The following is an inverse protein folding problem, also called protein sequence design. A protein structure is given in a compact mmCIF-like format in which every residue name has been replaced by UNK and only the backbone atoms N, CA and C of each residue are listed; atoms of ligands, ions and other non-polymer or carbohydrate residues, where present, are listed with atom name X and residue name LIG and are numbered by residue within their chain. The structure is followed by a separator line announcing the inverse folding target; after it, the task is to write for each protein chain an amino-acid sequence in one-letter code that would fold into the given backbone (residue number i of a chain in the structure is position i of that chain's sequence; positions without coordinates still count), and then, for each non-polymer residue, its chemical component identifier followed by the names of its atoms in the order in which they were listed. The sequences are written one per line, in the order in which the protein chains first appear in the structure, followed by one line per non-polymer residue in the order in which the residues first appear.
data_IF_644424170560
#
_entry.id   IF_644424170560
#
_cell.length_a   1.000
_cell.length_b   1.000
_cell.length_c   1.000
_cell.angle_alpha   90.00
_cell.angle_beta   90.00
_cell.angle_gamma   90.00
#
_symmetry.space_group_name_H-M   'P 1'
#
loop_
_entity.id
_entity.type
_entity.pdbx_description
1 polymer ?
#
# COMPACT_ATOMS: atom_id res chain seq x y z
N UNK A 1 -2.79 7.10 -4.31
CA UNK A 1 -2.42 6.67 -2.93
C UNK A 1 -3.12 7.87 -1.88
N UNK A 2 -3.81 7.59 -1.18
CA UNK A 2 -4.40 8.79 -0.21
C UNK A 2 -4.17 8.20 1.03
N UNK A 3 -3.32 9.05 1.76
CA UNK A 3 -3.02 8.53 3.05
C UNK A 3 -3.36 9.61 3.92
N UNK A 4 -3.98 9.61 5.62
CA UNK A 4 -4.61 10.12 6.18
C UNK A 4 -3.60 9.73 7.57
N UNK A 5 -3.27 10.72 8.51
CA UNK A 5 -2.63 10.42 9.78
C UNK A 5 -3.62 10.80 10.74
N UNK A 6 -3.61 10.74 11.97
CA UNK A 6 -4.44 10.98 13.45
C UNK A 6 -3.39 12.06 13.76
N UNK A 7 -4.30 13.02 14.30
CA UNK A 7 -4.24 14.48 14.67
C UNK A 7 -2.61 14.39 15.30
N UNK A 8 -1.88 13.60 16.22
CA UNK A 8 -0.57 13.21 17.16
C UNK A 8 0.35 12.58 15.76
N UNK A 9 -0.09 12.19 14.26
CA UNK A 9 0.52 12.18 13.13
C UNK A 9 1.37 10.43 13.42
N UNK A 10 0.65 9.55 14.63
CA UNK A 10 1.48 8.45 14.88
C UNK A 10 0.58 7.35 14.56
N UNK A 11 -0.72 7.47 13.58
CA UNK A 11 -1.27 6.15 13.34
C UNK A 11 -2.09 6.41 11.87
N UNK A 12 -2.45 5.87 11.01
CA UNK A 12 -3.07 5.85 9.76
C UNK A 12 -4.95 6.11 9.85
N UNK A 13 -5.15 7.06 10.12
CA UNK A 13 -6.62 7.52 9.98
C UNK A 13 -7.32 6.74 9.31
N UNK A 14 -7.24 7.21 7.75
CA UNK A 14 -7.72 6.69 6.47
C UNK A 14 -6.71 6.62 5.61
N UNK A 15 -7.04 5.48 4.41
CA UNK A 15 -5.93 4.76 3.56
C UNK A 15 -6.48 4.41 2.76
N UNK A 16 -6.53 5.06 1.46
CA UNK A 16 -6.63 4.45 0.25
C UNK A 16 -5.81 4.16 -0.81
N UNK A 17 -5.51 2.61 -1.51
CA UNK A 17 -4.50 2.58 -2.08
C UNK A 17 -5.36 1.82 -3.37
N UNK A 18 -5.56 2.41 -4.73
CA UNK A 18 -5.70 2.34 -6.02
C UNK A 18 -4.89 1.91 -6.97
N UNK A 19 -4.55 0.39 -7.64
CA UNK A 19 -3.66 0.39 -8.65
C UNK A 19 -4.41 0.31 -10.03
N UNK A 20 -4.08 1.12 -10.62
CA UNK A 20 -4.86 1.36 -12.46
C UNK A 20 -4.41 0.63 -13.17
N UNK A 21 -3.39 0.11 -13.49
CA UNK A 21 -2.44 -0.62 -14.47
C UNK A 21 -2.57 -1.82 -14.56
N UNK A 22 -3.61 -2.50 -13.98
CA UNK A 22 -3.71 -4.07 -13.87
C UNK A 22 -5.32 -4.48 -14.62
N UNK A 23 -6.03 -3.70 -14.88
CA UNK A 23 -7.16 -4.17 -15.96
C UNK A 23 -7.46 -2.80 -16.11
N UNK A 24 -9.21 -3.17 -16.90
CA UNK A 24 -9.75 -2.06 -17.70
C UNK A 24 -10.39 -0.93 -16.37
N UNK A 25 -10.66 -1.77 -15.08
CA UNK A 25 -11.09 -0.51 -14.37
C UNK A 25 -10.01 -0.76 -13.00
N UNK A 26 -9.79 0.45 -12.09
CA UNK A 26 -8.93 0.54 -10.94
C UNK A 26 -9.06 -0.57 -9.73
N UNK A 27 -7.70 -1.13 -9.35
CA UNK A 27 -8.14 -2.27 -8.28
C UNK A 27 -7.72 -1.67 -7.49
N UNK A 28 -9.02 -1.11 -6.19
CA UNK A 28 -8.68 -0.77 -5.13
C UNK A 28 -8.13 -2.04 -3.96
N UNK A 29 -7.04 -1.42 -3.19
CA UNK A 29 -6.26 -2.91 -2.22
C UNK A 29 -6.88 -2.67 -1.13
N UNK A 30 -8.38 -2.84 -0.72
CA UNK A 30 -8.63 -3.06 0.64
C UNK A 30 -8.26 -3.69 1.57
N UNK A 31 -8.06 -4.81 1.21
CA UNK A 31 -7.11 -5.63 1.91
C UNK A 31 -5.68 -5.14 2.71
N UNK A 32 -4.95 -4.40 1.99
CA UNK A 32 -3.90 -3.21 2.76
C UNK A 32 -4.50 -2.16 3.58
N UNK A 33 -5.52 -1.82 3.01
CA UNK A 33 -6.13 -0.42 3.85
C UNK A 33 -6.70 -0.72 4.99
N UNK A 34 -7.44 -1.45 4.88
CA UNK A 34 -7.85 -2.32 6.42
C UNK A 34 -7.02 -2.74 7.72
N UNK A 35 -6.00 -3.35 6.80
CA UNK A 35 -4.80 -3.59 7.56
C UNK A 35 -4.19 -2.40 8.13
N UNK A 36 -3.93 -1.03 7.33
CA UNK A 36 -3.12 -0.20 8.24
C UNK A 36 -4.10 0.77 8.57
N UNK A 37 -5.74 0.74 8.17
CA UNK A 37 -6.25 1.53 9.39
C UNK A 37 -6.47 1.30 10.59
N UNK A 38 -5.76 2.54 11.48
CA UNK A 38 -5.72 2.60 12.98
C UNK A 38 -4.43 1.78 13.44
N UNK A 39 -3.67 1.60 12.45
CA UNK A 39 -2.42 1.30 13.48
C UNK A 39 -1.24 2.32 13.04
N UNK A 40 -0.60 2.09 14.15
CA UNK A 40 0.80 2.61 14.10
C UNK A 40 1.62 2.77 12.88
N UNK A 41 2.24 3.98 12.52
CA UNK A 41 2.55 3.95 11.79
C UNK A 41 3.97 3.57 11.75
N UNK A 42 4.92 2.40 10.99
CA UNK A 42 5.57 1.89 11.11
C UNK A 42 6.50 1.33 9.87
N UNK A 43 7.51 1.31 9.71
CA UNK A 43 8.24 1.13 8.38
C UNK A 43 8.20 -0.84 8.42
N UNK A 44 8.05 -1.49 9.75
CA UNK A 44 7.78 -2.72 9.66
C UNK A 44 6.77 -2.71 9.50
N UNK A 45 5.94 -2.07 9.69
CA UNK A 45 3.91 -2.74 9.24
C UNK A 45 4.06 -1.84 7.83
N UNK A 46 4.69 -1.44 7.18
CA UNK A 46 4.34 -1.25 5.90
C UNK A 46 5.09 -2.35 5.09
N UNK A 47 6.17 -3.02 5.50
CA UNK A 47 6.45 -3.97 4.85
C UNK A 47 6.23 -4.99 4.85
N UNK A 48 5.73 -5.53 5.99
CA UNK A 48 4.48 -6.28 6.22
C UNK A 48 3.17 -6.57 5.04
N UNK A 49 2.81 -5.41 4.40
CA UNK A 49 1.87 -5.18 3.68
C UNK A 49 2.37 -5.86 2.62
N UNK A 50 3.30 -5.96 1.96
CA UNK A 50 3.22 -7.06 1.04
C UNK A 50 2.71 -8.28 1.18
N UNK A 51 2.72 -9.12 2.24
CA UNK A 51 2.07 -10.38 2.23
C UNK A 51 0.25 -10.41 1.78
N UNK A 52 0.00 -9.19 1.95
CA UNK A 52 -1.16 -8.92 2.03
C UNK A 52 -1.95 -8.65 0.58
N UNK A 53 -0.89 -8.24 -0.29
CA UNK A 53 -1.02 -7.86 -2.43
C UNK A 53 -1.86 -9.08 -2.49
N UNK A 54 -3.25 -8.64 -2.90
CA UNK A 54 -4.11 -9.57 -3.28
C UNK A 54 -3.15 -10.53 -4.58
N UNK A 55 -3.72 -11.57 -4.78
CA UNK A 55 -3.59 -12.59 -6.03
C UNK A 55 -3.63 -11.96 -7.18
N UNK A 56 -5.09 -11.63 -7.11
CA UNK A 56 -5.49 -11.41 -8.56
C UNK A 56 -4.73 -9.83 -9.46
N UNK A 57 -4.35 -9.01 -8.38
CA UNK A 57 -3.45 -8.22 -8.79
C UNK A 57 -2.12 -8.21 -9.22
N UNK A 58 -1.66 -9.55 -8.75
CA UNK A 58 -0.43 -10.21 -9.73
C UNK A 58 -0.61 -11.19 -10.28
N UNK A 59 -1.74 -11.54 -10.73
CA UNK A 59 -1.92 -12.49 -12.00
C UNK A 59 -1.69 -12.18 -13.06
N UNK A 60 -0.88 -12.69 -13.80
CA UNK A 60 -0.21 -12.95 -14.98
C UNK A 60 0.23 -14.32 -15.79
N UNK A 61 0.01 -14.28 -16.91
CA UNK A 61 0.39 -16.06 -17.57
C UNK A 61 1.79 -16.14 -17.62
N UNK A 62 2.72 -15.21 -17.45
CA UNK A 62 4.09 -15.17 -17.52
C UNK A 62 4.66 -14.10 -16.23
N UNK A 63 5.30 -14.85 -15.98
CA UNK A 63 6.48 -13.68 -15.19
C UNK A 63 5.37 -13.27 -13.90
N UNK A 64 4.74 -14.06 -13.76
CA UNK A 64 3.91 -14.11 -12.33
C UNK A 64 4.82 -13.24 -10.54
N UNK A 65 6.41 -13.93 -10.86
CA UNK A 65 6.86 -13.31 -9.66
C UNK A 65 7.53 -11.97 -9.78
N UNK A 66 8.07 -11.76 -11.22
CA UNK A 66 8.21 -10.33 -12.03
C UNK A 66 7.20 -9.10 -11.60
N UNK A 67 5.98 -9.47 -11.99
CA UNK A 67 4.71 -9.10 -11.64
C UNK A 67 4.70 -8.40 -9.78
N UNK A 68 4.69 -9.38 -9.05
CA UNK A 68 4.57 -9.56 -7.70
C UNK A 68 5.40 -8.35 -7.39
N UNK A 69 6.67 -8.70 -7.40
CA UNK A 69 7.66 -7.90 -7.39
C UNK A 69 7.46 -6.04 -7.60
N UNK A 70 7.45 -5.89 -8.90
CA UNK A 70 7.13 -4.85 -9.48
C UNK A 70 5.62 -4.00 -8.48
N UNK A 71 4.78 -4.76 -8.31
CA UNK A 71 3.11 -4.45 -7.66
C UNK A 71 3.81 -4.14 -6.14
N UNK A 72 4.84 -5.32 -5.21
CA UNK A 72 4.81 -5.11 -4.03
C UNK A 72 5.82 -3.90 -4.05
N UNK A 73 6.57 -3.74 -4.98
CA UNK A 73 7.52 -2.19 -4.65
C UNK A 73 6.30 -0.50 -5.09
N UNK A 74 6.12 -1.09 -6.28
CA UNK A 74 5.25 -0.21 -6.19
C UNK A 74 4.21 0.41 -5.15
N UNK A 75 3.48 -0.98 -4.40
CA UNK A 75 2.68 -0.47 -3.55
C UNK A 75 3.38 0.25 -2.13
N UNK A 76 4.52 -0.24 -2.04
CA UNK A 76 5.32 0.33 -0.69
C UNK A 76 6.21 1.55 -1.15
N UNK A 77 6.41 2.04 -1.82
CA UNK A 77 6.76 3.13 -2.28
C UNK A 77 5.81 4.47 -2.81
N UNK A 78 4.50 4.11 -2.93
CA UNK A 78 3.47 4.79 -2.92
C UNK A 78 2.95 5.38 -1.57
N UNK A 79 3.24 4.05 -0.79
CA UNK A 79 2.90 4.54 0.70
C UNK A 79 3.79 5.41 1.12
N UNK A 80 5.00 5.27 0.98
CA UNK A 80 5.58 6.10 1.85
C UNK A 80 5.99 7.38 1.21
N UNK A 81 5.82 7.25 0.35
CA UNK A 81 5.52 8.77 -1.12
C UNK A 81 4.67 9.61 -0.17
N UNK A 82 3.26 9.01 -0.23
CA UNK A 82 2.03 9.48 0.30
C UNK A 82 2.30 9.93 2.20
N UNK A 83 3.04 9.09 2.44
CA UNK A 83 3.51 9.82 4.24
C UNK A 83 4.65 11.10 4.22
N UNK A 84 5.42 10.85 3.21
CA UNK A 84 6.29 11.97 2.84
C UNK A 84 5.56 13.37 2.85
N UNK A 85 4.13 13.46 2.29
CA UNK A 85 3.97 14.55 1.47
C UNK A 85 2.67 15.07 2.50
N UNK A 86 3.04 14.44 3.72
CA UNK A 86 2.28 14.99 5.01
C UNK A 86 3.00 15.40 5.81
N UNK A 87 4.05 14.84 5.71
CA UNK A 87 5.19 15.49 6.55
C UNK A 87 6.01 14.19 7.76
N UNK A 88 5.93 12.70 7.82
CA UNK A 88 6.00 11.67 7.87
C UNK A 88 6.86 10.98 7.88
N UNK A 89 7.82 10.84 8.37
CA UNK A 89 8.95 9.70 8.18
C UNK A 89 8.90 8.54 8.85
N UNK A 90 8.19 6.93 8.14
CA UNK A 90 7.99 6.06 9.10
C UNK A 90 9.72 5.69 9.73
N UNK A 91 9.19 5.04 10.81
CA UNK A 91 10.52 4.47 12.02
C UNK A 91 10.36 3.48 11.80
#
# INVERSE_FOLDING_TARGET
FLVKADASKTHFEDVRIAFGAIGPVPRRMMEIEDRLKGEVISKGLIQKMEEYIPEDVVRSRSRKEYRRNVVKNFTLAGIYEALAEIGIIPQ
#
